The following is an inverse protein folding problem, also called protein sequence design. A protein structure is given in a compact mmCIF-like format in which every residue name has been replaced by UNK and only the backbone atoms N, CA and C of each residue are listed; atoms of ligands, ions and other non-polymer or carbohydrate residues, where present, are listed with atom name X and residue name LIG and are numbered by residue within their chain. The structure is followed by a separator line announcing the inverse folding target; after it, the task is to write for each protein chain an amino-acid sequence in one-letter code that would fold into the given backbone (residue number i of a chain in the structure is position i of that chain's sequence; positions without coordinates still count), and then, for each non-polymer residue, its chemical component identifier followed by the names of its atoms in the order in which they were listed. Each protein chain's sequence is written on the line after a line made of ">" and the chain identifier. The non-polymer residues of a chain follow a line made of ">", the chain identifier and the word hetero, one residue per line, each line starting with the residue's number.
data_IF_781261774275
#
_entry.id   IF_781261774275
#
_cell.length_a   1.000
_cell.length_b   1.000
_cell.length_c   1.000
_cell.angle_alpha   90.00
_cell.angle_beta   90.00
_cell.angle_gamma   90.00
#
_symmetry.space_group_name_H-M   'P 1'
#
loop_
_entity.id
_entity.type
_entity.pdbx_description
1 polymer ?
#
# COMPACT_ATOMS: atom_id res chain seq x y z
N UNK A 1 -9.62 41.64 0.59
CA UNK A 1 -8.56 42.42 0.17
C UNK A 1 -7.35 41.54 0.58
N UNK A 2 -7.21 40.78 1.88
CA UNK A 2 -5.80 40.19 2.19
C UNK A 2 -6.40 38.77 1.62
N UNK A 3 -7.30 37.80 1.10
CA UNK A 3 -7.42 36.69 0.47
C UNK A 3 -7.09 36.63 -1.17
N UNK A 4 -7.12 38.00 -1.79
CA UNK A 4 -6.76 38.15 -3.29
C UNK A 4 -4.82 38.07 -3.05
N UNK A 5 -4.50 38.65 -2.16
CA UNK A 5 -2.70 38.97 -1.89
C UNK A 5 -2.17 37.74 -1.67
N UNK A 6 -2.63 36.69 -1.13
CA UNK A 6 -2.34 35.39 -0.50
C UNK A 6 -2.29 34.44 -1.98
N UNK A 7 -3.51 34.47 -3.13
CA UNK A 7 -3.72 33.58 -3.99
C UNK A 7 -2.57 34.20 -5.32
N UNK A 8 -2.32 35.32 -4.90
CA UNK A 8 -1.57 35.67 -6.25
C UNK A 8 0.53 35.60 -5.84
N UNK A 9 0.28 35.19 -4.24
CA UNK A 9 1.41 35.24 -3.47
C UNK A 9 1.99 33.31 -4.35
N UNK A 10 1.05 32.42 -3.91
CA UNK A 10 1.27 30.85 -4.29
C UNK A 10 1.42 30.87 -5.89
N UNK A 11 0.44 31.71 -6.78
CA UNK A 11 0.67 31.24 -8.54
C UNK A 11 2.24 31.84 -8.67
N UNK A 12 3.18 32.64 -7.83
CA UNK A 12 4.30 33.10 -8.33
C UNK A 12 4.99 32.14 -8.33
N UNK A 13 5.08 30.84 -7.09
CA UNK A 13 6.04 30.08 -6.66
C UNK A 13 5.97 28.80 -7.39
N UNK A 14 5.40 28.94 -8.19
CA UNK A 14 5.09 27.62 -8.89
C UNK A 14 5.47 27.49 -10.41
N UNK A 15 5.30 28.80 -10.49
CA UNK A 15 6.78 28.80 -11.83
C UNK A 15 7.98 29.65 -12.22
N UNK A 16 8.87 29.30 -11.10
CA UNK A 16 10.10 29.30 -11.05
C UNK A 16 11.06 28.17 -10.74
N UNK A 17 11.21 27.52 -12.30
CA UNK A 17 12.75 26.96 -12.21
C UNK A 17 13.44 27.50 -12.79
N UNK A 18 14.99 28.09 -12.22
CA UNK A 18 15.89 28.74 -12.59
C UNK A 18 15.93 29.27 -14.20
N UNK A 19 15.27 30.42 -13.85
CA UNK A 19 15.21 31.58 -15.32
C UNK A 19 15.45 32.49 -14.82
N UNK A 20 16.88 33.68 -15.41
CA UNK A 20 16.91 34.77 -14.70
C UNK A 20 15.11 36.07 -15.03
N UNK A 21 14.48 35.89 -13.53
CA UNK A 21 13.59 37.12 -13.95
C UNK A 21 13.92 38.12 -14.23
N UNK A 22 13.12 38.36 -15.38
CA UNK A 22 13.45 39.94 -16.03
C UNK A 22 13.09 40.74 -15.62
N UNK A 23 13.96 42.03 -15.60
CA UNK A 23 14.23 43.36 -14.97
C UNK A 23 13.11 44.11 -14.58
N UNK A 24 12.27 43.96 -16.26
CA UNK A 24 11.10 44.55 -16.78
C UNK A 24 9.88 44.05 -15.78
N UNK A 25 9.75 42.61 -15.60
CA UNK A 25 8.98 42.07 -14.98
C UNK A 25 8.89 42.71 -13.14
N UNK A 26 10.02 42.77 -12.63
CA UNK A 26 10.49 43.08 -11.21
C UNK A 26 9.72 44.12 -11.27
N UNK A 27 10.11 45.42 -12.10
CA UNK A 27 10.01 46.68 -11.99
C UNK A 27 8.19 46.83 -11.97
N UNK A 28 7.09 45.88 -12.26
CA UNK A 28 5.75 45.65 -12.55
C UNK A 28 5.37 45.35 -11.02
N UNK A 29 6.40 45.10 -10.08
CA UNK A 29 5.67 44.93 -8.62
C UNK A 29 5.75 45.81 -7.71
N UNK A 30 4.59 45.80 -6.94
CA UNK A 30 4.56 46.66 -5.92
C UNK A 30 5.49 46.09 -5.26
N UNK A 31 6.13 47.44 -4.23
CA UNK A 31 7.27 47.79 -3.37
C UNK A 31 7.59 46.95 -2.16
N UNK A 32 6.20 46.23 -1.66
CA UNK A 32 5.98 45.32 -0.89
C UNK A 32 6.49 44.34 -1.12
N UNK A 33 6.48 43.31 -2.27
CA UNK A 33 6.72 42.25 -3.10
C UNK A 33 7.59 41.88 -3.22
N UNK A 34 8.62 43.38 -3.99
CA UNK A 34 9.89 43.43 -4.57
C UNK A 34 11.15 43.20 -3.65
N UNK A 35 10.89 44.18 -2.58
CA UNK A 35 12.15 43.95 -1.58
C UNK A 35 11.25 42.04 -0.40
N UNK A 36 10.63 41.49 -0.29
CA UNK A 36 10.84 40.25 -0.16
C UNK A 36 11.16 39.23 -1.09
N UNK A 37 11.14 39.54 -2.70
CA UNK A 37 11.63 38.51 -3.32
C UNK A 37 13.47 39.02 -3.41
N UNK A 38 13.67 40.56 -3.24
CA UNK A 38 15.39 40.37 -3.03
C UNK A 38 16.09 39.75 -2.09
N UNK A 39 15.41 40.05 -0.95
CA UNK A 39 16.05 39.70 0.88
C UNK A 39 16.00 38.15 0.50
N UNK A 40 15.10 36.91 -0.20
CA UNK A 40 15.08 35.70 -0.26
C UNK A 40 16.49 35.85 -1.33
N UNK A 41 16.55 36.33 -2.54
CA UNK A 41 17.61 36.19 -3.51
C UNK A 41 19.03 36.00 -2.55
N UNK A 42 19.39 36.99 -2.02
CA UNK A 42 20.38 37.68 -1.35
C UNK A 42 20.61 36.06 0.08
N UNK A 43 19.71 36.05 0.48
CA UNK A 43 20.02 34.66 1.64
C UNK A 43 19.87 33.19 0.53
N UNK A 44 20.34 33.39 -0.33
CA UNK A 44 20.44 31.68 -1.59
C UNK A 44 21.58 32.14 -2.35
N UNK A 45 22.28 33.22 -2.07
CA UNK A 45 23.83 33.28 -2.55
C UNK A 45 24.70 33.27 -1.54
N UNK A 46 24.23 32.93 -0.28
CA UNK A 46 25.27 33.06 0.86
C UNK A 46 25.92 31.48 1.33
N UNK A 47 25.08 30.40 0.69
CA UNK A 47 25.35 28.82 1.11
C UNK A 47 25.80 28.16 -0.17
N UNK A 48 26.90 28.55 -0.98
CA UNK A 48 27.59 27.54 -2.40
C UNK A 48 28.50 26.18 -1.73
N UNK A 49 28.56 25.99 -0.49
CA UNK A 49 29.06 24.68 0.09
C UNK A 49 28.13 23.70 0.31
N UNK A 50 27.14 23.48 0.04
CA UNK A 50 26.20 22.00 0.29
C UNK A 50 25.74 21.78 -0.80
N UNK A 51 25.99 20.44 -0.88
CA UNK A 51 25.80 19.35 -1.95
C UNK A 51 24.56 19.41 -1.67
N UNK A 52 23.86 19.67 -3.27
CA UNK A 52 22.66 18.70 -4.02
C UNK A 52 21.96 17.71 -3.26
N UNK A 53 20.72 18.04 -2.28
CA UNK A 53 19.81 17.08 -1.95
C UNK A 53 18.41 17.96 -2.65
N UNK A 54 18.04 16.58 -4.00
CA UNK A 54 16.76 16.96 -4.06
C UNK A 54 15.53 16.73 -3.64
N UNK A 55 15.62 15.96 -2.36
CA UNK A 55 14.32 15.04 -2.21
C UNK A 55 14.02 15.82 -0.89
N UNK A 56 14.12 16.70 -0.61
CA UNK A 56 13.29 18.17 0.33
C UNK A 56 11.87 19.10 -0.15
N UNK A 57 12.16 19.06 -1.27
CA UNK A 57 10.94 19.87 -1.96
C UNK A 57 9.86 19.00 -2.27
N UNK A 58 10.23 17.55 -2.64
CA UNK A 58 9.11 16.95 -3.04
C UNK A 58 8.15 16.46 -1.92
N UNK A 59 8.76 16.19 -1.12
CA UNK A 59 7.57 15.60 0.02
C UNK A 59 6.99 16.74 0.77
N UNK A 60 7.03 18.40 0.77
CA UNK A 60 6.06 19.33 1.28
C UNK A 60 4.96 19.73 -0.37
N UNK A 61 5.52 19.24 -1.53
CA UNK A 61 4.63 19.34 -2.78
C UNK A 61 3.43 18.42 -2.40
N UNK A 62 4.04 17.04 -2.06
CA UNK A 62 3.22 15.80 -1.92
C UNK A 62 2.55 15.87 -0.79
N UNK A 63 2.48 16.20 0.87
CA UNK A 63 1.65 16.32 1.58
C UNK A 63 0.52 17.63 1.04
N UNK A 64 1.15 18.56 0.57
CA UNK A 64 0.09 19.71 0.02
C UNK A 64 -0.48 18.89 -1.12
N UNK A 65 -0.28 18.34 -1.88
CA UNK A 65 -1.12 17.74 -3.07
C UNK A 65 -2.14 16.62 -2.08
N UNK A 66 -1.75 15.86 -1.58
CA UNK A 66 -2.30 14.87 -0.41
C UNK A 66 -3.36 15.76 0.06
N UNK A 67 -3.35 16.45 1.24
CA UNK A 67 -3.78 17.36 1.86
C UNK A 67 -5.18 17.97 1.17
N UNK A 68 -4.87 18.31 0.13
CA UNK A 68 -5.65 19.14 -1.23
C UNK A 68 -6.58 17.60 -1.39
N UNK A 69 -6.07 16.67 -1.85
CA UNK A 69 -6.62 15.45 -2.70
C UNK A 69 -7.81 15.32 -0.80
N UNK A 70 -7.39 15.44 0.32
CA UNK A 70 -7.79 14.65 1.56
C UNK A 70 -9.33 15.51 1.38
N UNK A 71 -9.40 17.33 1.19
CA UNK A 71 -9.78 18.08 1.92
C UNK A 71 -11.23 18.24 0.53
N UNK A 72 -10.56 17.58 -0.70
CA UNK A 72 -11.56 17.66 -1.77
C UNK A 72 -12.72 16.24 -1.11
N UNK A 73 -12.20 14.99 -1.29
CA UNK A 73 -12.82 14.34 -0.76
C UNK A 73 -13.86 14.17 0.62
N UNK A 74 -13.30 15.15 1.83
CA UNK A 74 -13.77 15.79 2.63
C UNK A 74 -15.10 16.81 2.54
N UNK A 75 -15.26 17.20 1.52
CA UNK A 75 -16.23 18.57 1.19
C UNK A 75 -17.02 17.52 0.04
N UNK A 76 -16.50 16.22 -0.75
CA UNK A 76 -17.40 15.77 -1.70
C UNK A 76 -18.52 14.64 -0.69
N UNK A 77 -17.46 14.58 0.48
CA UNK A 77 -18.68 13.37 1.52
C UNK A 77 -19.53 14.41 2.38
N UNK A 78 -19.26 15.42 2.41
CA UNK A 78 -19.76 16.67 3.19
C UNK A 78 -21.24 16.62 2.50
N UNK A 79 -20.91 17.28 1.42
CA UNK A 79 -21.85 17.77 -0.30
C UNK A 79 -23.22 16.38 0.18
N UNK A 80 -22.51 15.05 0.49
CA UNK A 80 -23.31 13.87 -0.32
C UNK A 80 -24.41 12.99 1.15
N UNK A 81 -23.79 13.60 2.32
CA UNK A 81 -24.21 13.50 3.91
C UNK A 81 -24.94 14.79 3.52
N UNK A 82 -25.22 16.18 3.13
CA UNK A 82 -26.05 16.85 3.30
C UNK A 82 -27.32 16.75 1.83
N UNK A 83 -27.10 15.69 0.96
CA UNK A 83 -28.25 15.77 0.12
C UNK A 83 -28.66 14.15 0.71
N UNK A 84 -28.03 13.46 1.72
CA UNK A 84 -28.96 12.32 1.96
C UNK A 84 -29.77 12.97 3.04
N UNK A 85 -29.73 14.11 4.00
CA UNK A 85 -30.27 14.35 4.43
C UNK A 85 -31.30 15.18 4.30
N UNK A 86 -30.93 15.73 3.33
CA UNK A 86 -32.53 16.83 2.47
C UNK A 86 -33.32 15.38 1.42
N UNK A 87 -32.94 14.66 1.57
CA UNK A 87 -33.68 14.24 0.37
C UNK A 87 -34.94 12.98 1.11
N UNK A 88 -34.92 12.69 2.19
CA UNK A 88 -35.57 11.59 2.82
C UNK A 88 -35.71 10.15 2.22
N UNK A 89 -34.61 9.63 1.04
CA UNK A 89 -34.53 8.58 0.07
C UNK A 89 -33.87 7.26 0.82
N UNK A 90 -34.61 6.31 1.01
CA UNK A 90 -34.27 5.06 1.51
C UNK A 90 -32.87 5.30 0.94
N UNK A 91 -31.78 4.57 1.99
CA UNK A 91 -30.83 4.63 1.04
C UNK A 91 -30.71 3.22 0.04
N UNK A 92 -30.26 3.81 -1.07
CA UNK A 92 -29.67 2.79 -2.18
C UNK A 92 -28.05 2.95 -1.80
N UNK A 93 -27.77 1.79 -1.14
CA UNK A 93 -26.34 1.79 -0.69
C UNK A 93 -25.22 1.22 -1.20
N UNK A 94 -25.58 1.00 -2.28
CA UNK A 94 -24.02 0.31 -2.94
C UNK A 94 -23.37 0.91 -4.12
N UNK A 95 -23.99 1.89 -4.47
CA UNK A 95 -22.64 3.17 -5.18
C UNK A 95 -21.53 3.58 -4.04
N UNK A 96 -21.38 3.25 -2.80
CA UNK A 96 -20.16 4.12 -1.65
C UNK A 96 -19.59 3.16 -1.07
N UNK A 97 -19.44 1.79 -1.87
CA UNK A 97 -18.90 1.15 -1.16
C UNK A 97 -17.08 0.87 -1.89
N UNK A 98 -16.36 0.95 -1.07
CA UNK A 98 -14.84 1.05 -1.25
C UNK A 98 -14.43 -0.06 -1.47
N UNK A 99 -13.24 -0.57 -2.18
CA UNK A 99 -12.64 -1.84 -2.68
C UNK A 99 -11.57 -2.24 -1.85
N UNK A 100 -12.35 -3.17 -0.39
CA UNK A 100 -11.53 -3.89 0.54
C UNK A 100 -10.09 -3.90 0.18
N UNK A 101 -8.97 -3.66 0.93
CA UNK A 101 -7.64 -3.42 0.60
C UNK A 101 -6.94 -2.04 -0.43
N UNK A 102 -8.15 -1.49 -1.14
CA UNK A 102 -7.31 -0.50 -1.79
C UNK A 102 -6.54 0.84 -0.89
N UNK A 103 -6.42 0.78 0.21
CA UNK A 103 -5.76 2.10 0.79
C UNK A 103 -4.53 1.09 1.68
N UNK A 104 -4.49 -0.33 1.37
CA UNK A 104 -3.13 -1.01 1.57
C UNK A 104 -1.85 -0.03 1.18
N UNK A 105 -1.44 0.01 -0.24
CA UNK A 105 -0.39 0.33 -0.61
C UNK A 105 -0.24 2.43 0.04
N UNK A 106 -1.44 3.07 0.14
CA UNK A 106 -1.65 4.80 0.17
C UNK A 106 -1.90 4.97 1.50
N UNK A 107 -1.22 4.29 2.41
CA UNK A 107 -0.48 4.53 3.71
C UNK A 107 0.40 5.17 3.64
N UNK A 108 0.18 6.32 4.31
CA UNK A 108 1.80 7.18 4.87
C UNK A 108 2.71 6.47 5.06
N UNK A 109 3.70 5.86 4.24
CA UNK A 109 4.90 5.05 4.13
C UNK A 109 6.02 6.17 4.78
N UNK A 110 5.71 6.89 6.22
CA UNK A 110 7.18 7.73 6.64
C UNK A 110 8.20 7.30 6.36
N UNK A 111 8.56 6.20 6.22
CA UNK A 111 10.24 5.61 6.49
C UNK A 111 9.90 4.16 5.35
N UNK A 112 10.06 4.46 4.66
CA UNK A 112 10.72 3.13 3.19
C UNK A 112 11.41 3.22 2.58
N UNK A 113 12.06 5.05 3.35
CA UNK A 113 13.69 4.73 2.90
C UNK A 113 14.77 3.29 3.32
N UNK A 114 14.87 2.27 2.17
CA UNK A 114 15.96 1.08 3.26
C UNK A 114 17.35 2.31 3.97
N UNK A 115 16.99 1.80 4.84
CA UNK A 115 18.43 2.35 6.22
C UNK A 115 19.08 1.49 4.90
N UNK A 116 20.40 2.29 4.59
CA UNK A 116 21.70 1.65 3.83
C UNK A 116 22.55 0.85 5.24
N UNK A 117 21.69 0.17 5.59
CA UNK A 117 22.12 -0.42 6.70
C UNK A 117 21.65 -2.43 6.28
N UNK A 118 22.65 -2.44 5.53
CA UNK A 118 22.43 -4.37 5.22
C UNK A 118 21.88 -5.26 6.62
N UNK A 119 20.59 -5.63 6.79
CA UNK A 119 20.64 -6.51 7.46
C UNK A 119 19.94 -7.81 6.67
N UNK A 120 20.25 -8.31 6.21
CA UNK A 120 20.01 -9.93 5.33
C UNK A 120 20.00 -10.98 6.44
N UNK A 121 18.71 -12.11 6.55
CA UNK A 121 19.28 -13.09 6.96
C UNK A 121 20.40 -13.49 6.26
N UNK A 122 20.60 -14.64 7.35
CA UNK A 122 22.09 -15.59 7.12
C UNK A 122 21.56 -16.31 5.82
N UNK A 123 20.72 -16.35 5.38
CA UNK A 123 20.22 -17.56 4.15
C UNK A 123 20.39 -16.03 3.00
N UNK A 124 20.16 -15.02 2.67
CA UNK A 124 20.61 -13.93 2.06
C UNK A 124 21.87 -14.61 0.84
N UNK A 125 21.27 -14.92 -0.38
CA UNK A 125 22.42 -15.34 -1.63
C UNK A 125 23.02 -14.00 -1.66
N UNK A 126 24.32 -14.25 -1.87
CA UNK A 126 25.14 -13.24 -2.47
C UNK A 126 25.37 -13.45 -4.00
N UNK A 127 25.51 -12.00 -4.37
CA UNK A 127 25.41 -12.23 -6.12
C UNK A 127 26.43 -11.04 -6.49
N UNK A 128 26.61 -10.74 -7.70
CA UNK A 128 27.46 -9.86 -8.18
C UNK A 128 27.18 -8.47 -7.48
N UNK A 129 27.56 -7.05 -7.53
CA UNK A 129 27.43 -6.09 -6.82
C UNK A 129 27.70 -6.11 -5.71
N UNK A 130 27.00 -7.41 -4.85
CA UNK A 130 27.30 -6.64 -3.31
C UNK A 130 28.80 -6.65 -2.41
N UNK A 131 28.60 -6.23 -1.73
CA UNK A 131 29.93 -5.77 -0.74
C UNK A 131 30.10 -6.08 0.31
N UNK A 132 31.25 -7.33 0.14
CA UNK A 132 31.41 -7.63 1.66
C UNK A 132 32.62 -6.87 2.66
N UNK A 133 32.07 -6.88 3.87
CA UNK A 133 33.60 -6.10 4.52
C UNK A 133 34.45 -7.38 5.47
N UNK A 134 35.17 -7.57 5.07
CA UNK A 134 35.92 -8.66 5.89
C UNK A 134 37.02 -8.10 6.55
N UNK A 135 37.06 -8.60 7.94
CA UNK A 135 38.06 -8.49 9.31
C UNK A 135 38.62 -9.46 9.05
N UNK A 136 40.22 -9.08 9.03
CA UNK A 136 41.36 -10.14 9.81
C UNK A 136 41.77 -10.01 10.80
N UNK A 137 41.67 -10.97 12.20
CA UNK A 137 42.29 -10.64 13.17
C UNK A 137 43.54 -12.03 14.07
N UNK A 138 44.55 -11.03 14.26
CA UNK A 138 45.88 -12.26 14.50
C UNK A 138 46.80 -11.44 14.23
N UNK A 139 48.20 -12.21 13.26
CA UNK A 139 49.34 -11.81 12.82
C UNK A 139 48.99 -10.49 11.95
N UNK A 140 48.09 -10.21 10.65
CA UNK A 140 47.62 -9.65 10.33
C UNK A 140 46.12 -8.41 10.44
N UNK A 141 46.31 -7.81 10.64
CA UNK A 141 44.90 -7.07 11.50
C UNK A 141 44.55 -6.21 9.88
N UNK A 142 43.83 -6.47 9.71
CA UNK A 142 43.30 -5.17 8.77
C UNK A 142 41.80 -5.87 8.68
N UNK A 143 40.75 -4.45 8.21
CA UNK A 143 39.07 -4.12 7.66
C UNK A 143 39.42 -3.91 6.52
N UNK A 144 38.64 -4.59 5.10
CA UNK A 144 38.54 -3.85 4.05
C UNK A 144 37.22 -4.26 2.97
N UNK A 145 36.92 -3.59 2.00
CA UNK A 145 35.42 -3.97 1.45
C UNK A 145 35.66 -4.52 0.17
N UNK A 146 35.44 -5.40 0.22
CA UNK A 146 35.92 -6.44 -1.28
C UNK A 146 33.92 -6.50 -1.86
N UNK A 147 34.39 -6.07 -3.11
CA UNK A 147 32.80 -5.95 -4.20
C UNK A 147 33.19 -7.49 -4.95
N UNK A 148 31.94 -8.45 -4.75
CA UNK A 148 31.70 -9.30 -5.85
C UNK A 148 31.81 -8.77 -7.42
N UNK A 149 33.10 -9.54 -7.76
CA UNK A 149 33.02 -8.59 -9.25
C UNK A 149 32.02 -9.59 -10.30
N UNK A 150 32.39 -9.51 -12.06
CA UNK A 150 31.51 -9.97 -12.51
C UNK A 150 32.11 -11.76 -12.82
N UNK A 151 32.82 -11.80 -12.44
CA UNK A 151 33.12 -13.23 -12.26
C UNK A 151 32.73 -14.20 -10.88
N UNK A 152 31.80 -13.13 -10.15
CA UNK A 152 31.06 -13.91 -8.82
C UNK A 152 32.08 -14.37 -7.71
N UNK A 153 33.12 -13.31 -7.94
CA UNK A 153 34.22 -13.57 -6.68
C UNK A 153 34.86 -12.74 -6.24
N UNK A 154 35.19 -12.86 -5.29
CA UNK A 154 36.21 -11.71 -4.16
C UNK A 154 37.26 -11.89 -4.29
N UNK A 155 38.25 -10.60 -4.25
CA UNK A 155 39.93 -11.34 -4.42
C UNK A 155 40.34 -10.84 -3.34
N UNK A 156 41.09 -11.43 -2.73
CA UNK A 156 41.52 -11.15 -1.46
C UNK A 156 42.94 -10.71 -1.74
N UNK A 157 43.66 -10.34 -1.25
CA UNK A 157 45.15 -9.85 -1.51
C UNK A 157 45.46 -11.27 -0.70
N UNK A 158 46.91 -11.94 -1.87
CA UNK A 158 47.84 -12.61 -1.13
C UNK A 158 47.08 -14.12 -1.48
N UNK A 159 45.72 -14.47 -1.48
CA UNK A 159 44.84 -15.59 -1.38
C UNK A 159 44.30 -15.72 -2.74
N UNK A 160 43.69 -14.67 -3.59
CA UNK A 160 43.28 -14.52 -4.33
C UNK A 160 41.92 -14.98 -4.75
N UNK A 161 41.18 -14.74 -5.76
CA UNK A 161 39.84 -14.67 -6.19
C UNK A 161 39.10 -16.00 -5.66
N UNK A 162 37.76 -15.74 -5.09
CA UNK A 162 37.28 -16.55 -4.56
C UNK A 162 36.17 -16.64 -4.78
N UNK A 163 35.34 -17.41 -5.92
CA UNK A 163 34.26 -17.67 -6.03
C UNK A 163 32.21 -17.80 -5.26
N UNK A 164 31.72 -16.74 -4.56
CA UNK A 164 30.62 -16.92 -3.83
C UNK A 164 29.97 -16.40 -4.72
N UNK A 165 29.26 -16.07 -5.32
CA UNK A 165 28.13 -15.63 -6.12
C UNK A 165 27.39 -16.76 -6.45
N UNK A 166 26.09 -16.83 -5.72
CA UNK A 166 25.18 -18.40 -5.58
C UNK A 166 25.07 -18.64 -4.32
N UNK A 167 26.33 -18.51 -3.35
CA UNK A 167 25.96 -18.82 -1.91
C UNK A 167 25.28 -18.18 -1.32
N UNK A 168 24.90 -18.81 -0.35
CA UNK A 168 24.21 -17.72 1.17
C UNK A 168 25.39 -17.55 1.83
N UNK A 169 25.11 -16.18 2.57
CA UNK A 169 25.82 -15.46 3.17
C UNK A 169 26.93 -16.45 4.34
N UNK A 170 26.20 -17.28 5.04
CA UNK A 170 26.85 -18.12 5.87
C UNK A 170 27.56 -19.08 5.29
N UNK A 171 27.81 -19.98 3.89
CA UNK A 171 28.51 -20.58 3.91
C UNK A 171 29.50 -19.71 2.79
N UNK A 172 29.20 -18.72 2.50
CA UNK A 172 30.34 -17.70 1.65
C UNK A 172 31.28 -17.29 3.01
N UNK A 173 30.66 -17.05 4.10
CA UNK A 173 31.57 -17.12 5.16
C UNK A 173 32.33 -17.94 5.64
N UNK A 174 32.28 -19.20 5.73
CA UNK A 174 32.64 -20.32 5.94
C UNK A 174 33.65 -20.85 4.80
N UNK A 175 33.30 -20.35 3.43
CA UNK A 175 34.60 -20.34 2.38
C UNK A 175 35.91 -19.59 2.83
N UNK A 176 35.44 -18.40 3.42
CA UNK A 176 36.30 -17.41 3.19
C UNK A 176 36.88 -17.64 4.13
N UNK A 177 36.33 -17.86 5.72
CA UNK A 177 37.22 -17.98 6.30
C UNK A 177 38.35 -19.70 6.39
N UNK A 178 38.10 -20.74 6.18
CA UNK A 178 38.53 -21.67 5.45
C UNK A 178 39.97 -21.76 4.68
N UNK A 179 39.69 -20.24 3.50
CA UNK A 179 40.69 -20.00 2.75
C UNK A 179 41.65 -19.20 2.98
N UNK A 180 40.85 -18.28 4.02
CA UNK A 180 42.31 -17.52 4.79
C UNK A 180 43.00 -18.21 6.27
N UNK A 181 42.23 -19.26 7.12
CA UNK A 181 42.86 -20.01 7.68
C UNK A 181 44.01 -21.12 7.39
N UNK A 182 43.70 -21.21 5.72
CA UNK A 182 45.07 -22.01 4.94
C UNK A 182 46.25 -21.26 4.69
N UNK A 183 46.06 -19.72 4.16
CA UNK A 183 46.91 -18.90 3.78
C UNK A 183 47.65 -18.21 5.09
N UNK A 184 46.96 -17.94 6.16
CA UNK A 184 47.64 -17.12 7.35
C UNK A 184 47.46 -17.96 8.18
N UNK A 185 48.28 -18.87 9.27
CA UNK A 185 48.55 -19.14 10.19
C UNK A 185 48.37 -17.89 11.51
N UNK A 186 46.98 -18.58 12.15
CA UNK A 186 46.65 -17.57 13.56
C UNK A 186 46.00 -16.69 13.33
N UNK A 187 45.47 -16.62 11.96
CA UNK A 187 44.35 -15.39 11.80
C UNK A 187 43.00 -15.49 11.77
N UNK A 188 41.94 -15.09 11.92
CA UNK A 188 40.92 -15.42 12.19
C UNK A 188 40.01 -13.86 11.00
N UNK A 189 38.80 -14.83 10.29
CA UNK A 189 38.37 -14.10 9.56
C UNK A 189 36.98 -13.67 9.68
N UNK A 190 36.59 -12.43 10.18
CA UNK A 190 35.22 -12.04 10.34
C UNK A 190 34.39 -11.35 9.00
N UNK A 191 32.80 -12.01 8.40
CA UNK A 191 32.97 -11.81 7.24
C UNK A 191 31.40 -11.00 7.31
N UNK A 192 31.20 -9.76 6.87
CA UNK A 192 29.69 -9.62 7.45
C UNK A 192 29.90 -8.62 5.28
N UNK A 193 28.10 -8.44 5.11
CA UNK A 193 27.65 -7.71 4.06
C UNK A 193 27.96 -6.19 4.53
N UNK A 194 28.78 -5.51 3.56
CA UNK A 194 28.65 -4.31 3.90
C UNK A 194 27.57 -3.30 3.01
N UNK A 195 27.25 -3.78 1.50
CA UNK A 195 26.53 -3.42 0.85
C UNK A 195 25.68 -3.94 -0.18
N UNK A 196 24.39 -3.82 -0.62
CA UNK A 196 23.58 -4.94 -0.81
C UNK A 196 23.32 -4.43 -2.45
N UNK A 197 23.91 -4.72 -3.35
CA UNK A 197 23.63 -4.24 -4.96
C UNK A 197 22.55 -4.21 -5.51
N UNK A 198 22.12 -2.71 -6.32
CA UNK A 198 21.17 -2.66 -6.39
C UNK A 198 20.47 -3.05 -7.84
N UNK A 199 19.73 -3.46 -7.87
CA UNK A 199 17.99 -4.84 -8.40
C UNK A 199 17.34 -3.63 -9.55
N UNK A 200 18.03 -3.55 -11.01
CA UNK A 200 16.64 -2.95 -12.55
C UNK A 200 15.70 -3.99 -12.60
N UNK A 201 14.58 -3.50 -11.77
CA UNK A 201 13.16 -4.33 -12.77
C UNK A 201 12.08 -3.61 -13.07
N UNK A 202 11.43 -4.89 -13.81
CA UNK A 202 9.66 -3.30 -14.61
C UNK A 202 8.99 -3.80 -13.65
N UNK A 203 7.99 -2.95 -13.12
CA UNK A 203 6.87 -3.04 -13.00
C UNK A 203 5.61 -2.76 -13.54
N UNK A 204 4.35 -3.72 -14.23
CA UNK A 204 3.84 -3.17 -15.01
C UNK A 204 2.76 -3.87 -14.69
N UNK A 205 1.59 -3.95 -16.34
CA UNK A 205 0.22 -4.08 -16.00
C UNK A 205 -0.50 -3.07 -15.58
N UNK A 206 -1.37 -3.43 -14.71
CA UNK A 206 -1.72 -2.14 -13.53
C UNK A 206 -1.26 -1.79 -12.51
N UNK A 207 -0.48 -1.60 -11.99
CA UNK A 207 0.34 -0.91 -11.32
C UNK A 207 -0.25 1.01 -11.05
N UNK A 208 0.41 1.48 -10.42
CA UNK A 208 -0.02 3.11 -10.18
C UNK A 208 0.44 3.53 -11.10
N UNK A 209 1.91 3.36 -11.28
CA UNK A 209 2.86 3.59 -11.91
C UNK A 209 4.10 3.21 -12.31
N UNK A 210 3.20 2.44 -13.91
CA UNK A 210 3.95 1.19 -14.35
C UNK A 210 5.43 2.25 -14.24
N UNK A 211 6.36 1.33 -14.34
CA UNK A 211 8.27 1.62 -15.13
C UNK A 211 9.09 0.61 -14.45
N UNK A 212 10.37 1.42 -14.86
CA UNK A 212 11.87 0.53 -14.35
C UNK A 212 12.15 1.56 -13.08
N UNK A 213 12.21 0.56 -12.20
CA UNK A 213 12.40 1.01 -10.44
C UNK A 213 14.20 0.48 -10.15
N UNK A 214 14.91 1.30 -9.68
CA UNK A 214 15.96 0.54 -8.66
C UNK A 214 15.72 0.45 -6.88
N UNK A 215 16.00 -0.75 -6.81
CA UNK A 215 15.65 -0.92 -5.64
C UNK A 215 16.62 -2.11 -5.17
N UNK A 216 16.98 -2.33 -3.87
CA UNK A 216 18.00 -3.38 -3.26
C UNK A 216 17.91 -4.74 -3.25
N UNK A 217 18.94 -5.35 -3.63
CA UNK A 217 18.69 -6.66 -3.91
C UNK A 217 17.82 -7.70 -3.05
N UNK A 218 17.42 -7.60 -1.43
CA UNK A 218 17.28 -7.81 -0.41
C UNK A 218 15.70 -7.14 -0.63
N UNK A 219 15.12 -7.25 -1.66
CA UNK A 219 13.41 -6.53 -2.00
C UNK A 219 12.42 -7.49 -2.60
N UNK A 220 11.27 -7.46 -2.33
CA UNK A 220 10.68 -8.71 -3.23
C UNK A 220 9.57 -7.86 -3.60
N UNK A 221 8.72 -8.74 -4.08
CA UNK A 221 7.41 -8.14 -4.53
C UNK A 221 6.93 -6.90 -4.14
N UNK A 222 6.63 -7.23 -2.91
CA UNK A 222 5.61 -6.07 -2.05
C UNK A 222 6.51 -4.73 -2.23
N UNK A 223 7.84 -4.84 -1.83
CA UNK A 223 8.36 -3.65 -2.14
C UNK A 223 8.26 -2.87 -3.67
N UNK A 224 8.59 -4.08 -4.50
CA UNK A 224 8.35 -3.44 -6.08
C UNK A 224 6.92 -2.46 -6.21
N UNK A 225 5.90 -3.06 -5.70
CA UNK A 225 4.65 -2.57 -6.01
C UNK A 225 4.63 -1.39 -4.81
N UNK A 226 4.95 -1.44 -4.17
CA UNK A 226 5.43 -0.33 -2.89
C UNK A 226 6.34 0.88 -3.43
N UNK A 227 7.25 0.62 -3.80
CA UNK A 227 7.88 1.85 -4.69
C UNK A 227 7.40 2.33 -5.77
N UNK A 228 6.33 1.37 -6.95
CA UNK A 228 5.43 2.21 -8.19
C UNK A 228 4.08 2.93 -7.41
N UNK A 229 4.11 2.91 -6.12
CA UNK A 229 2.93 3.85 -5.42
C UNK A 229 1.71 2.66 -5.47
N UNK A 230 1.69 1.85 -5.39
CA UNK A 230 0.71 0.76 -5.06
C UNK A 230 0.33 0.13 -6.17
N UNK A 231 -1.36 -0.73 -6.41
CA UNK A 231 -1.94 -0.66 -7.77
C UNK A 231 -3.33 0.24 -8.15
N UNK A 232 -3.09 0.09 -9.11
CA UNK A 232 -4.34 1.47 -9.66
C UNK A 232 -5.52 0.52 -9.33
N UNK A 233 -6.38 1.40 -9.57
CA UNK A 233 -8.05 1.18 -9.77
C UNK A 233 -8.55 0.08 -9.96
N UNK A 234 -8.01 -0.03 -11.94
CA UNK A 234 -8.68 -1.38 -12.23
C UNK A 234 -7.66 -2.89 -11.90
N UNK A 235 -6.56 -2.54 -11.37
CA UNK A 235 -5.64 -3.77 -10.83
C UNK A 235 -6.07 -4.62 -9.86
N UNK A 236 -5.14 -6.03 -10.21
CA UNK A 236 -6.12 -6.53 -8.97
C UNK A 236 -4.89 -6.88 -7.49
N UNK A 237 -5.89 -6.77 -7.00
CA UNK A 237 -5.07 -6.76 -5.54
C UNK A 237 -4.68 -8.48 -4.78
N UNK A 238 -4.89 -9.52 -6.15
CA UNK A 238 -5.23 -11.12 -5.55
C UNK A 238 -4.23 -11.64 -6.63
N UNK A 239 -3.83 -11.00 -7.58
CA UNK A 239 -3.12 -11.72 -8.90
C UNK A 239 -2.43 -10.64 -9.40
N UNK A 240 -1.07 -10.90 -8.37
CA UNK A 240 0.46 -9.67 -8.42
C UNK A 240 1.27 -11.10 -8.80
N UNK A 241 2.35 -10.45 -9.69
CA UNK A 241 2.84 -12.16 -10.54
C UNK A 241 4.56 -11.53 -11.08
N UNK A 242 4.89 -12.33 -10.60
CA UNK A 242 6.89 -11.99 -10.00
C UNK A 242 6.93 -13.21 -11.73
N UNK A 243 7.67 -12.65 -12.73
CA UNK A 243 8.30 -13.26 -13.82
C UNK A 243 9.72 -12.87 -13.81
N UNK A 244 10.22 -14.04 -14.55
CA UNK A 244 11.71 -13.88 -14.02
C UNK A 244 12.00 -15.52 -15.62
N UNK A 245 12.79 -14.55 -16.79
CA UNK A 245 12.58 -15.07 -17.89
C UNK A 245 11.29 -15.47 -18.46
N UNK A 246 9.88 -14.78 -18.45
CA UNK A 246 8.80 -14.77 -18.76
C UNK A 246 8.45 -15.86 -18.27
N UNK A 247 8.75 -16.54 -17.02
CA UNK A 247 7.78 -17.47 -16.46
C UNK A 247 7.66 -16.65 -14.81
N UNK A 248 6.62 -17.57 -14.35
CA UNK A 248 5.43 -16.87 -13.08
C UNK A 248 7.13 -17.48 -12.06
N UNK A 249 7.43 -16.65 -11.23
CA UNK A 249 8.46 -17.92 -10.21
C UNK A 249 7.84 -17.38 -8.82
N UNK A 250 6.85 -16.27 -8.41
CA UNK A 250 5.73 -16.61 -7.37
C UNK A 250 4.73 -15.34 -7.86
N UNK A 251 4.05 -15.51 -6.81
CA UNK A 251 3.15 -14.61 -6.78
C UNK A 251 1.97 -14.54 -5.93
N UNK A 252 1.97 -13.04 -5.22
CA UNK A 252 1.00 -11.81 -4.65
C UNK A 252 -0.34 -12.06 -4.81
N UNK A 253 -0.98 -12.81 -3.06
CA UNK A 253 -2.49 -11.80 -3.22
C UNK A 253 -2.16 -11.23 -1.69
N UNK A 254 -2.61 -10.10 -1.41
CA UNK A 254 -2.63 -9.02 -0.96
C UNK A 254 -4.14 -9.10 -0.34
N UNK A 255 -4.97 -10.16 -0.52
CA UNK A 255 -5.95 -10.84 0.58
C UNK A 255 -5.49 -12.11 1.82
N UNK A 256 -4.40 -12.80 1.13
CA UNK A 256 -4.26 -13.53 2.25
C UNK A 256 -3.15 -12.48 3.27
N UNK A 257 -2.28 -11.87 2.96
CA UNK A 257 -1.50 -10.92 3.72
C UNK A 257 -2.76 -10.22 5.13
N UNK A 258 -3.43 -9.53 4.16
CA UNK A 258 -4.63 -8.46 5.17
C UNK A 258 -5.60 -9.25 5.62
N UNK A 259 -5.83 -10.55 5.21
CA UNK A 259 -7.61 -11.23 6.22
C UNK A 259 -6.65 -12.04 6.80
N UNK A 260 -5.76 -13.28 6.42
CA UNK A 260 -4.99 -14.18 7.33
C UNK A 260 -3.50 -14.19 7.62
N UNK A 261 -2.99 -12.83 7.60
CA UNK A 261 -2.08 -12.43 7.65
C UNK A 261 -0.44 -13.26 7.47
N UNK A 262 -1.05 -13.84 6.05
CA UNK A 262 0.22 -14.73 6.07
C UNK A 262 1.22 -13.84 5.07
N UNK A 263 2.91 -13.67 5.51
CA UNK A 263 3.15 -13.16 4.61
C UNK A 263 4.83 -14.55 4.28
N UNK A 264 4.47 -15.12 2.66
CA UNK A 264 5.15 -16.25 2.86
C UNK A 264 6.09 -15.67 0.99
N UNK A 265 6.30 -14.39 1.01
CA UNK A 265 7.15 -13.28 0.20
C UNK A 265 8.75 -14.33 0.20
N UNK A 266 9.64 -15.27 -0.34
CA UNK A 266 10.57 -15.76 -0.70
C UNK A 266 11.76 -15.75 -1.10
N UNK A 267 10.77 -14.74 -2.37
CA UNK A 267 11.66 -14.60 -4.05
C UNK A 267 12.51 -13.41 -3.58
N UNK A 268 13.31 -13.02 -3.74
CA UNK A 268 14.58 -11.70 -3.83
C UNK A 268 14.39 -11.47 -5.12
N UNK A 269 14.05 -10.24 -5.73
CA UNK A 269 14.47 -9.52 -6.71
C UNK A 269 15.59 -9.56 -7.26
N UNK A 270 15.56 -9.85 -8.70
CA UNK A 270 16.62 -9.72 -9.65
C UNK A 270 16.72 -8.55 -10.49
N UNK A 271 18.17 -8.07 -10.89
CA UNK A 271 18.00 -7.35 -12.36
C UNK A 271 17.28 -8.11 -13.37
N UNK A 272 16.59 -7.59 -14.64
CA UNK A 272 15.37 -7.90 -15.50
C UNK A 272 14.22 -8.50 -14.96
N UNK A 273 14.13 -9.00 -13.80
CA UNK A 273 12.45 -9.17 -13.36
C UNK A 273 11.83 -8.40 -13.57
N UNK A 274 10.01 -8.70 -13.13
CA UNK A 274 9.19 -8.10 -14.02
C UNK A 274 8.18 -8.36 -13.19
N UNK A 275 7.59 -7.27 -12.41
CA UNK A 275 6.13 -7.04 -11.70
C UNK A 275 4.98 -7.16 -12.24
N UNK A 276 4.23 -7.78 -12.38
CA UNK A 276 3.11 -7.59 -13.35
C UNK A 276 1.99 -7.84 -12.81
N UNK A 277 1.14 -6.80 -12.26
CA UNK A 277 -0.02 -6.69 -12.24
C UNK A 277 -1.12 -6.84 -12.96
N UNK A 278 -2.14 -8.20 -12.73
CA UNK A 278 -3.15 -8.29 -13.56
C UNK A 278 -4.29 -7.42 -13.22
N UNK A 279 -4.90 -7.12 -14.70
CA UNK A 279 -6.50 -6.75 -14.52
C UNK A 279 -7.18 -7.24 -13.22
N UNK A 280 -7.57 -6.58 -12.51
CA UNK A 280 -9.18 -7.17 -11.91
C UNK A 280 -9.98 -7.69 -12.12
N UNK A 281 -10.59 -8.68 -11.45
CA UNK A 281 -11.52 -9.51 -12.29
C UNK A 281 -13.52 -9.68 -11.76
N UNK A 282 -13.30 -10.37 -11.18
CA UNK A 282 -14.71 -10.40 -10.28
C UNK A 282 -14.50 -9.43 -9.33
N UNK A 283 -15.83 -8.90 -8.89
CA UNK A 283 -16.37 -7.73 -7.83
C UNK A 283 -17.38 -8.28 -7.21
N UNK A 284 -17.72 -8.07 -6.09
CA UNK A 284 -18.33 -8.67 -5.35
C UNK A 284 -18.85 -7.56 -4.06
N UNK A 285 -20.11 -7.10 -4.22
CA UNK A 285 -20.37 -6.24 -2.70
C UNK A 285 -21.28 -7.06 -2.20
N UNK A 286 -20.68 -6.66 -0.72
CA UNK A 286 -21.09 -6.95 0.47
C UNK A 286 -22.26 -5.92 1.60
N UNK A 287 -23.25 -5.73 1.51
CA UNK A 287 -23.75 -4.31 2.41
C UNK A 287 -24.39 -4.68 3.18
N UNK A 288 -25.01 -3.82 4.29
CA UNK A 288 -26.26 -4.48 5.19
C UNK A 288 -25.55 -4.69 6.86
N UNK A 289 -26.14 -5.50 7.45
CA UNK A 289 -25.97 -6.27 8.42
C UNK A 289 -24.09 -7.22 8.19
N UNK A 290 -23.57 -6.43 8.01
CA UNK A 290 -22.00 -7.23 7.71
C UNK A 290 -20.88 -6.69 8.72
N UNK A 291 -20.10 -7.30 8.97
CA UNK A 291 -18.91 -6.45 9.96
C UNK A 291 -18.27 -5.24 9.73
N UNK A 292 -18.26 -5.82 8.19
CA UNK A 292 -17.23 -5.12 6.75
C UNK A 292 -18.11 -5.13 6.04
N UNK A 293 -18.57 -4.18 5.60
CA UNK A 293 -19.48 -3.70 3.96
C UNK A 293 -18.51 -2.94 3.53
N UNK A 294 -18.32 -3.18 2.44
CA UNK A 294 -17.07 -3.38 1.36
C UNK A 294 -17.38 -3.85 -0.23
N UNK A 295 -16.48 -3.74 -1.13
CA UNK A 295 -16.67 -4.35 -2.43
C UNK A 295 -15.01 -5.17 -2.13
N UNK A 296 -15.39 -6.83 -2.45
CA UNK A 296 -14.35 -7.45 -2.72
C UNK A 296 -14.21 -7.99 -3.83
N UNK A 297 -12.58 -8.32 -3.83
CA UNK A 297 -12.19 -8.77 -5.41
C UNK A 297 -12.37 -10.49 -4.59
N UNK A 298 -13.30 -11.15 -6.33
CA UNK A 298 -13.51 -13.08 -5.72
C UNK A 298 -12.22 -13.75 -6.81
N UNK A 299 -12.22 -14.38 -6.54
CA UNK A 299 -11.11 -15.33 -7.32
C UNK A 299 -12.36 -16.50 -8.41
N UNK A 300 -12.15 -16.85 -9.07
CA UNK A 300 -13.35 -17.40 -10.15
C UNK A 300 -13.69 -18.89 -9.32
N UNK A 301 -13.16 -19.19 -8.52
CA UNK A 301 -13.48 -20.68 -7.96
C UNK A 301 -14.19 -19.97 -6.49
N UNK A 302 -14.25 -19.18 -6.09
CA UNK A 302 -14.85 -18.68 -4.56
C UNK A 302 -16.74 -18.59 -4.52
N UNK A 303 -16.83 -19.17 -3.58
CA UNK A 303 -18.19 -19.25 -3.33
C UNK A 303 -18.68 -17.92 -2.74
N UNK A 304 -19.91 -17.26 -2.47
CA UNK A 304 -20.61 -16.20 -1.39
C UNK A 304 -20.15 -16.46 0.36
N UNK A 305 -19.93 -17.75 0.48
CA UNK A 305 -19.23 -17.81 2.02
C UNK A 305 -17.77 -17.37 2.06
N UNK A 306 -17.34 -17.48 1.06
CA UNK A 306 -15.71 -16.97 1.55
C UNK A 306 -15.71 -15.75 1.05
N UNK A 307 -17.06 -14.98 0.22
CA UNK A 307 -16.73 -13.15 0.61
C UNK A 307 -17.43 -13.11 2.03
N UNK A 308 -18.36 -13.83 2.66
CA UNK A 308 -18.77 -13.25 3.95
C UNK A 308 -17.78 -13.14 4.87
N UNK A 309 -16.43 -14.60 4.98
CA UNK A 309 -15.83 -14.89 5.50
C UNK A 309 -14.45 -13.02 5.28
N UNK A 310 -14.81 -12.58 4.29
CA UNK A 310 -14.11 -11.64 3.74
C UNK A 310 -13.86 -10.24 4.97
N UNK A 311 -15.75 -10.05 4.59
CA UNK A 311 -16.57 -9.23 5.12
C UNK A 311 -16.58 -9.62 7.12
N UNK A 312 -15.26 -10.23 7.09
CA UNK A 312 -15.72 -10.83 9.24
C UNK A 312 -16.83 -11.36 9.37
N UNK A 313 -17.85 -11.90 8.85
CA UNK A 313 -18.98 -12.32 9.12
C UNK A 313 -20.07 -11.62 9.15
N UNK A 314 -21.08 -12.40 8.91
CA UNK A 314 -22.26 -11.53 9.16
C UNK A 314 -22.88 -10.88 10.81
N UNK A 315 -23.22 -9.70 11.12
CA UNK A 315 -23.18 -8.93 12.54
C UNK A 315 -24.42 -9.51 13.28
N UNK A 316 -24.06 -9.58 14.62
CA UNK A 316 -25.14 -9.70 15.19
C UNK A 316 -26.43 -9.11 15.44
N UNK A 317 -26.63 -8.03 14.82
CA UNK A 317 -27.88 -7.24 14.26
C UNK A 317 -28.51 -8.08 13.20
N UNK A 318 -27.84 -8.65 12.17
CA UNK A 318 -28.65 -9.19 10.86
C UNK A 318 -29.76 -10.15 10.85
N UNK A 319 -30.39 -9.99 10.45
CA UNK A 319 -32.10 -10.79 10.03
C UNK A 319 -31.54 -11.84 8.99
N UNK A 320 -31.12 -13.16 9.41
CA UNK A 320 -30.33 -14.07 8.78
C UNK A 320 -31.49 -14.86 7.84
N UNK A 321 -32.50 -14.14 8.00
CA UNK A 321 -33.96 -15.08 7.06
C UNK A 321 -34.30 -13.91 6.02
N UNK A 322 -33.29 -13.03 5.86
CA UNK A 322 -33.85 -11.68 4.77
C UNK A 322 -32.56 -11.06 3.94
N UNK A 323 -31.79 -12.08 3.72
CA UNK A 323 -30.52 -11.95 2.64
C UNK A 323 -31.25 -11.99 1.35
N UNK A 324 -30.37 -11.04 0.77
CA UNK A 324 -30.52 -10.85 -0.63
C UNK A 324 -29.59 -10.99 -1.07
N UNK A 325 -29.23 -11.77 -2.35
CA UNK A 325 -27.86 -11.66 -3.34
C UNK A 325 -29.27 -10.80 -5.26
N UNK A 326 -28.24 -9.97 -5.22
CA UNK A 326 -28.41 -9.25 -6.35
C UNK A 326 -27.21 -9.27 -7.71
N UNK A 327 -27.96 -10.08 -9.11
CA UNK A 327 -27.23 -10.91 -9.08
C UNK A 327 -27.74 -9.92 -11.08
N UNK A 328 -26.65 -9.58 -12.17
CA UNK A 328 -27.38 -9.53 -13.29
C UNK A 328 -27.45 -10.69 -14.01
N UNK A 329 -28.61 -11.22 -14.25
CA UNK A 329 -28.59 -12.54 -15.45
C UNK A 329 -29.70 -12.23 -16.72
N UNK A 330 -28.78 -12.63 -17.70
CA UNK A 330 -29.41 -11.93 -19.35
C UNK A 330 -29.41 -10.65 -19.43
N UNK A 331 -29.08 -9.90 -18.76
CA UNK A 331 -29.15 -8.15 -19.01
C UNK A 331 -29.64 -8.10 -17.84
N UNK A 332 -30.74 -8.30 -17.07
CA UNK A 332 -31.64 -7.98 -16.07
C UNK A 332 -31.13 -8.36 -14.22
N UNK A 333 -31.17 -7.03 -13.68
CA UNK A 333 -31.13 -7.32 -12.43
C UNK A 333 -32.18 -8.19 -11.69
N UNK A 334 -31.69 -9.47 -11.03
CA UNK A 334 -32.53 -10.48 -10.63
C UNK A 334 -31.97 -10.31 -8.92
N UNK A 335 -33.14 -9.99 -7.75
CA UNK A 335 -33.10 -10.53 -6.60
C UNK A 335 -33.24 -11.84 -6.34
N UNK A 336 -32.44 -13.02 -5.67
CA UNK A 336 -32.40 -13.96 -5.62
C UNK A 336 -32.18 -14.39 -3.90
N UNK A 337 -33.53 -14.30 -3.50
CA UNK A 337 -33.19 -14.59 -1.86
C UNK A 337 -32.49 -15.87 -1.13
N UNK A 338 -31.42 -15.30 -0.32
CA UNK A 338 -30.88 -16.92 0.40
C UNK A 338 -31.84 -16.98 1.43
N UNK A 339 -32.43 -17.74 1.72
CA UNK A 339 -33.09 -18.03 3.16
C UNK A 339 -32.18 -19.16 4.35
N UNK A 340 -31.07 -19.75 3.82
CA UNK A 340 -29.93 -20.66 4.53
C UNK A 340 -28.55 -19.95 4.53
N UNK A 341 -27.85 -20.22 5.58
CA UNK A 341 -26.42 -19.73 5.10
C UNK A 341 -25.36 -21.00 4.45
N UNK A 342 -26.21 -21.99 4.33
CA UNK A 342 -25.96 -23.15 3.71
C UNK A 342 -25.86 -23.41 2.13
N UNK A 343 -26.60 -21.93 1.93
CA UNK A 343 -26.59 -22.19 -0.04
C UNK A 343 -25.45 -20.91 0.12
N UNK A 344 -24.97 -20.35 0.89
CA UNK A 344 -23.44 -19.12 0.36
C UNK A 344 -22.88 -20.07 0.02
N UNK A 345 -22.29 -21.62 0.25
CA UNK A 345 -21.46 -22.83 -0.06
C UNK A 345 -21.51 -23.09 -1.20
N UNK A 346 -22.99 -23.00 -2.10
CA UNK A 346 -23.54 -23.96 -3.46
C UNK A 346 -23.47 -22.80 -4.50
N UNK A 347 -23.46 -21.30 -4.13
CA UNK A 347 -23.65 -20.26 -4.78
C UNK A 347 -22.52 -19.67 -5.21
N UNK A 348 -21.94 -19.99 -6.31
CA UNK A 348 -20.45 -19.07 -6.95
C UNK A 348 -20.60 -17.42 -7.33
N UNK A 349 -19.61 -16.94 -6.70
CA UNK A 349 -19.45 -15.62 -6.36
C UNK A 349 -18.96 -15.29 -8.04
N UNK A 350 -20.17 -14.08 -8.36
CA UNK A 350 -20.13 -13.55 -9.65
C UNK A 350 -19.86 -11.97 -10.02
N UNK A 351 -19.19 -11.63 -10.96
CA UNK A 351 -18.72 -10.20 -10.96
C UNK A 351 -20.35 -9.32 -11.02
N UNK A 352 -20.25 -7.92 -10.10
CA UNK A 352 -21.23 -7.36 -10.32
C UNK A 352 -22.31 -7.80 -9.25
N UNK A 353 -21.81 -8.92 -8.54
CA UNK A 353 -22.87 -9.50 -7.58
C UNK A 353 -23.26 -8.37 -6.17
N UNK A 354 -24.46 -8.38 -5.82
CA UNK A 354 -24.62 -7.21 -4.47
C UNK A 354 -25.15 -8.26 -3.66
N UNK A 355 -24.47 -8.91 -2.44
CA UNK A 355 -25.12 -9.77 -1.44
C UNK A 355 -25.29 -8.80 -0.51
N UNK A 356 -27.05 -8.52 0.03
CA UNK A 356 -27.66 -7.59 1.03
C UNK A 356 -28.43 -8.05 1.83
N UNK A 357 -27.67 -7.89 3.29
CA UNK A 357 -27.95 -8.40 4.52
C UNK A 357 -28.67 -7.58 5.63
N UNK A 358 -30.31 -7.45 5.46
CA UNK A 358 -31.13 -6.70 6.28
C UNK A 358 -30.66 -6.72 7.72
N UNK A 359 -30.78 -5.87 8.55
CA UNK A 359 -30.77 -5.45 9.82
C UNK A 359 -32.28 -6.00 10.58
N UNK A 360 -31.94 -6.80 11.50
CA UNK A 360 -33.60 -6.78 12.50
C UNK A 360 -33.93 -5.52 12.70
N UNK A 361 -35.49 -5.45 12.27
CA UNK A 361 -36.55 -3.91 11.78
C UNK A 361 -35.75 -3.56 13.59
N UNK A 362 -34.92 -3.14 14.63
CA UNK A 362 -35.44 -2.42 15.91
C UNK A 362 -36.90 -1.68 15.60
N UNK A 363 -38.15 -2.78 15.98
CA UNK A 363 -39.12 -1.26 16.44
C UNK A 363 -38.84 -0.95 17.47
N UNK A 364 -38.39 0.27 17.63
CA UNK A 364 -38.48 1.35 19.16
C UNK A 364 -39.71 2.25 19.30
N UNK A 365 -40.55 1.91 20.20
CA UNK A 365 -41.73 2.73 20.36
C UNK A 365 -41.62 3.70 21.68
N UNK A 366 -41.09 5.31 21.02
CA UNK A 366 -41.23 5.93 22.09
C UNK A 366 -42.42 6.28 23.07
N UNK A 367 -42.09 5.92 24.16
CA UNK A 367 -43.56 6.41 25.00
C UNK A 367 -43.25 7.68 25.72
N UNK A 368 -43.72 8.81 25.92
CA UNK A 368 -44.22 10.60 26.42
C UNK A 368 -45.58 10.58 27.06
N UNK A 369 -45.02 11.60 28.07
CA UNK A 369 -46.73 12.03 28.73
C UNK A 369 -46.34 11.49 29.89
N UNK A 370 -48.01 11.68 30.28
CA UNK A 370 -47.96 11.38 31.92
C UNK A 370 -48.32 9.31 32.01
N UNK A 371 -47.02 9.30 32.05
CA UNK A 371 -46.85 7.40 32.35
C UNK A 371 -45.43 7.72 33.30
N UNK A 372 -45.73 6.31 34.16
CA UNK A 372 -44.72 5.87 34.95
C UNK A 372 -42.89 5.91 34.68
N UNK A 373 -43.04 5.74 33.27
CA UNK A 373 -41.15 5.64 32.80
C UNK A 373 -41.60 6.40 31.75
N UNK A 374 -41.20 7.41 31.40
CA UNK A 374 -41.38 7.56 29.76
C UNK A 374 -39.47 7.79 29.23
N UNK A 375 -39.52 7.00 28.28
CA UNK A 375 -38.08 6.30 27.38
C UNK A 375 -38.70 5.80 25.90
N UNK A 376 -37.56 5.02 25.62
CA UNK A 376 -37.70 4.33 24.43
C UNK A 376 -37.35 3.04 24.93
N UNK A 377 -38.18 2.31 24.19
CA UNK A 377 -38.38 0.94 24.33
C UNK A 377 -38.48 -0.28 23.00
N UNK A 378 -37.80 -1.26 23.10
CA UNK A 378 -37.73 -2.36 21.42
C UNK A 378 -38.59 -2.80 22.16
N UNK A 379 -39.57 -2.71 20.63
CA UNK A 379 -40.70 -4.07 20.77
C UNK A 379 -40.15 -5.29 20.00
N UNK A 380 -40.44 -6.56 20.37
CA UNK A 380 -40.31 -7.65 19.90
C UNK A 380 -41.43 -7.65 18.75
N UNK A 381 -41.02 -9.08 17.67
CA UNK A 381 -42.05 -9.07 16.58
C UNK A 381 -43.59 -9.35 17.62
N UNK A 382 -44.74 -8.80 17.19
CA UNK A 382 -45.65 -9.50 17.90
C UNK A 382 -46.10 -8.42 19.39
N UNK A 383 -45.22 -7.85 19.79
CA UNK A 383 -45.62 -7.13 20.94
C UNK A 383 -46.61 -5.74 20.25
N UNK A 384 -47.57 -5.45 21.41
CA UNK A 384 -48.77 -4.44 21.21
C UNK A 384 -48.27 -3.21 21.95
N UNK A 385 -48.85 -2.24 21.80
CA UNK A 385 -48.69 -0.95 22.83
C UNK A 385 -48.93 -1.48 24.09
N UNK A 386 -50.00 -1.69 24.39
CA UNK A 386 -50.42 -2.48 25.76
C UNK A 386 -49.03 -3.30 26.36
N UNK A 387 -48.66 -4.11 25.58
CA UNK A 387 -47.75 -5.24 26.05
C UNK A 387 -46.06 -4.03 26.91
N UNK A 388 -46.06 -2.98 25.92
CA UNK A 388 -45.09 -2.02 26.21
C UNK A 388 -45.13 -0.77 27.56
N UNK A 389 -46.74 -0.60 27.81
CA UNK A 389 -47.04 0.27 28.79
C UNK A 389 -47.21 -0.51 30.04
N UNK A 390 -47.10 -2.14 30.11
CA UNK A 390 -46.87 -3.13 31.74
C UNK A 390 -45.49 -3.39 31.42
N UNK A 391 -44.62 -2.89 31.05
CA UNK A 391 -43.28 -2.95 30.98
C UNK A 391 -42.41 -1.99 32.11
#
# INVERSE_FOLDING_TARGET
>A
MKIKKLILLSLITLSIGAQDLDQEFLDSLPDDIRKDLEDKNAATALDSNETYRPYMYSSKLKQTEELLSLKDRLEKDLLDLERRLNSGEDLKVSEDLELYGSDFFNTFQTSFMPINEPNPDSGYILDIGDVLQIQLVGQDDYIDKFLINSDGAVSLPDIGQIIIAGLSLNEASQLIKSKVNSAYIGTEAFINLAEIRDVNILVTGNAQNPGIYTLTGNSNILHAISASGGISEFGSLREINLLRDNIIIESLDVYDLLIEGQYNLKKRLRSGDVVFVEARKNIVSIDGAVNRPAKYEASNEQNLNSIIKYANGISRTADRKNISLERILDGTLKTIPVRNESQFETIKAEDGDLIYIREFPYRQAKISGAVLKPGSYTMAAGETINDLIQK
#
